data_IF_218185323643
#
_entry.id   IF_218185323643
#
_cell.length_a   1.000
_cell.length_b   1.000
_cell.length_c   1.000
_cell.angle_alpha   90.00
_cell.angle_beta   90.00
_cell.angle_gamma   90.00
#
_symmetry.space_group_name_H-M   'P 1'
#
loop_
_entity.id
_entity.type
_entity.pdbx_description
1 polymer ?
#
# COMPACT_ATOMS: atom_id res chain seq x y z
N UNK A 1 16.75 -22.92 2.06
CA UNK A 1 16.23 -22.68 3.42
C UNK A 1 14.99 -21.58 2.53
N UNK A 2 14.20 -22.66 2.51
CA UNK A 2 12.51 -22.23 2.03
C UNK A 2 12.20 -21.44 2.74
N UNK A 3 12.08 -19.95 1.89
CA UNK A 3 11.46 -18.86 2.59
C UNK A 3 9.92 -19.05 2.63
N UNK A 4 9.93 -19.36 3.64
CA UNK A 4 8.24 -19.71 3.79
C UNK A 4 7.69 -18.36 4.45
N UNK A 5 7.92 -17.43 3.44
CA UNK A 5 6.98 -16.43 3.63
C UNK A 5 5.64 -16.77 2.48
N UNK A 6 4.49 -16.68 3.16
CA UNK A 6 3.42 -17.08 2.55
C UNK A 6 2.94 -15.49 0.98
N UNK A 7 3.75 -15.84 -0.11
CA UNK A 7 3.56 -14.81 -0.68
C UNK A 7 1.95 -14.60 -1.14
N UNK A 8 1.16 -14.26 -0.38
CA UNK A 8 0.02 -13.69 -1.07
C UNK A 8 0.06 -12.50 -2.04
N UNK A 9 -0.64 -13.03 -3.40
CA UNK A 9 -0.68 -11.90 -4.46
C UNK A 9 -1.14 -10.61 -3.99
N UNK A 10 -0.14 -9.25 -4.31
CA UNK A 10 -0.43 -8.25 -3.57
C UNK A 10 -0.46 -8.07 -2.27
N UNK A 11 0.34 -8.79 -1.66
CA UNK A 11 0.65 -8.69 -0.18
C UNK A 11 1.90 -7.96 -0.09
N UNK A 12 1.99 -6.87 0.54
CA UNK A 12 3.14 -6.52 1.44
C UNK A 12 4.15 -7.72 1.93
N UNK A 13 5.07 -7.47 1.42
CA UNK A 13 6.06 -9.08 2.73
C UNK A 13 7.53 -8.38 2.98
N UNK A 14 7.57 -8.82 4.43
CA UNK A 14 9.16 -7.89 4.86
C UNK A 14 10.17 -8.91 4.04
N UNK A 15 10.97 -7.56 3.67
CA UNK A 15 12.50 -8.56 3.25
C UNK A 15 13.75 -8.10 4.24
N UNK A 16 13.58 -7.69 5.12
CA UNK A 16 14.53 -6.98 6.62
C UNK A 16 14.26 -6.48 7.22
N UNK A 17 15.72 -6.02 7.86
CA UNK A 17 15.78 -4.48 8.77
C UNK A 17 17.13 -4.17 7.77
N UNK A 18 17.36 -3.50 8.44
CA UNK A 18 18.54 -2.32 8.52
C UNK A 18 18.58 -0.85 8.88
N UNK A 19 20.11 -0.87 9.93
CA UNK A 19 19.78 -0.18 10.98
C UNK A 19 18.67 0.12 11.97
N UNK A 20 17.77 -0.26 12.24
CA UNK A 20 16.68 -0.54 13.03
C UNK A 20 15.33 -0.16 12.28
N UNK A 21 15.53 0.01 10.96
CA UNK A 21 14.42 0.39 9.89
C UNK A 21 13.95 -0.99 8.98
N UNK A 22 12.76 -1.09 9.38
CA UNK A 22 11.89 -2.48 8.52
C UNK A 22 11.91 -2.43 7.42
N UNK A 23 12.39 -3.18 6.72
CA UNK A 23 12.08 -2.83 4.87
C UNK A 23 11.70 -3.75 4.17
N UNK A 24 10.07 -3.37 3.61
CA UNK A 24 9.19 -4.07 2.97
C UNK A 24 9.39 -3.88 1.57
N UNK A 25 8.74 -4.80 1.00
CA UNK A 25 8.49 -4.91 -0.67
C UNK A 25 7.28 -5.00 -0.68
N UNK A 26 6.46 -4.06 -1.65
CA UNK A 26 5.11 -4.08 -2.13
C UNK A 26 5.11 -3.67 -3.93
N UNK A 27 4.65 -4.87 -4.86
CA UNK A 27 4.57 -4.75 -5.58
C UNK A 27 3.53 -3.66 -6.07
N UNK A 28 2.64 -2.96 -5.78
CA UNK A 28 1.40 -1.80 -5.60
C UNK A 28 2.19 -0.54 -5.55
N UNK A 29 2.97 -0.26 -5.51
CA UNK A 29 3.92 1.17 -5.36
C UNK A 29 4.21 1.30 -6.80
N UNK A 30 3.67 2.81 -7.13
CA UNK A 30 3.27 3.39 -8.73
C UNK A 30 5.40 3.09 -9.03
N UNK A 31 4.74 2.74 -10.26
CA UNK A 31 6.81 2.88 -10.88
C UNK A 31 6.85 4.24 -10.97
N UNK A 32 7.93 4.79 -10.78
CA UNK A 32 8.37 6.33 -10.90
C UNK A 32 8.40 6.41 -12.94
N UNK A 33 8.70 5.58 -13.32
CA UNK A 33 8.94 6.07 -14.55
C UNK A 33 10.55 5.88 -15.16
N UNK A 34 10.79 6.57 -16.20
CA UNK A 34 12.10 6.38 -16.74
C UNK A 34 12.62 7.95 -16.72
N UNK A 35 13.84 8.41 -16.24
CA UNK A 35 14.68 9.08 -16.63
C UNK A 35 15.07 9.54 -17.86
N UNK A 36 14.86 10.87 -18.53
CA UNK A 36 14.95 11.47 -19.41
C UNK A 36 16.79 11.14 -19.91
N UNK A 37 17.27 10.42 -21.42
CA UNK A 37 18.67 10.53 -21.01
C UNK A 37 18.75 8.86 -22.16
N UNK A 38 20.07 9.16 -22.84
CA UNK A 38 20.24 8.10 -23.69
C UNK A 38 21.86 7.61 -22.81
N UNK A 39 21.06 6.22 -22.28
CA UNK A 39 19.90 5.29 -22.46
C UNK A 39 19.12 5.66 -21.32
N UNK A 40 18.05 5.20 -21.23
CA UNK A 40 16.77 6.35 -20.32
C UNK A 40 17.23 5.18 -18.86
N UNK A 41 17.20 5.54 -17.47
CA UNK A 41 16.99 4.69 -16.44
C UNK A 41 16.11 4.60 -16.33
N UNK A 42 16.10 3.50 -15.78
CA UNK A 42 14.83 3.27 -14.97
C UNK A 42 14.98 3.93 -13.47
N UNK A 43 13.29 4.34 -12.97
CA UNK A 43 13.79 4.60 -11.72
C UNK A 43 12.39 4.44 -11.16
N UNK A 44 12.57 3.75 -9.54
CA UNK A 44 11.79 3.09 -8.57
C UNK A 44 11.63 4.65 -7.51
N UNK A 45 10.56 4.07 -7.07
CA UNK A 45 10.03 4.93 -5.61
C UNK A 45 10.03 3.85 -4.23
N UNK A 46 10.69 4.72 -3.49
CA UNK A 46 10.96 4.05 -2.15
C UNK A 46 9.83 5.22 -1.63
N UNK A 47 9.27 4.91 -0.86
CA UNK A 47 8.69 5.29 0.64
C UNK A 47 8.75 4.87 2.04
N UNK A 48 9.12 6.24 2.39
CA UNK A 48 9.44 6.07 4.19
C UNK A 48 8.45 6.70 4.79
N UNK A 49 8.23 5.61 6.02
CA UNK A 49 7.38 6.09 6.83
C UNK A 49 7.32 6.10 7.84
N UNK A 50 7.33 6.80 9.48
CA UNK A 50 7.64 6.89 10.62
C UNK A 50 6.63 6.11 11.46
N UNK A 51 6.28 5.11 12.31
CA UNK A 51 5.54 4.53 13.13
C UNK A 51 5.78 4.95 14.39
N UNK A 52 4.65 5.83 14.80
CA UNK A 52 4.96 6.59 16.35
C UNK A 52 3.83 5.49 17.17
N UNK A 53 4.79 5.47 18.72
CA UNK A 53 4.16 4.71 19.55
C UNK A 53 2.87 5.72 19.95
N UNK A 54 1.46 4.59 20.38
CA UNK A 54 0.14 5.24 20.43
C UNK A 54 -0.28 6.73 19.82
N UNK A 55 0.09 7.54 20.18
CA UNK A 55 -0.27 9.05 19.36
C UNK A 55 0.32 9.23 18.10
N UNK A 56 1.20 8.54 17.76
CA UNK A 56 2.43 8.76 16.53
C UNK A 56 2.17 8.55 15.42
N UNK A 57 0.41 8.22 15.02
CA UNK A 57 0.41 7.91 13.43
C UNK A 57 -0.07 9.02 13.08
N UNK A 58 0.57 8.90 11.43
CA UNK A 58 0.11 10.28 10.47
C UNK A 58 -0.97 10.10 10.04
N UNK A 59 -1.39 8.69 9.64
CA UNK A 59 -2.45 8.66 8.91
C UNK A 59 -3.42 7.49 9.69
N UNK A 60 -4.35 7.75 9.72
CA UNK A 60 -5.43 6.96 10.54
C UNK A 60 -6.88 5.83 9.43
N UNK A 61 -6.92 5.15 9.73
CA UNK A 61 -7.93 3.86 9.20
C UNK A 61 -8.97 3.52 9.60
N UNK A 62 -9.87 4.48 9.34
CA UNK A 62 -11.04 4.70 10.74
C UNK A 62 -12.22 3.41 9.70
N UNK A 63 -11.98 1.95 9.74
CA UNK A 63 -13.14 1.26 9.35
C UNK A 63 -14.27 1.51 9.80
N UNK A 64 -15.43 1.81 9.16
CA UNK A 64 -17.02 2.14 9.69
C UNK A 64 -17.61 0.74 9.68
N UNK A 65 -17.71 0.33 8.04
CA UNK A 65 -18.44 -1.18 7.78
C UNK A 65 -17.14 -1.97 7.05
N UNK A 66 -16.62 -2.98 7.50
CA UNK A 66 -15.97 -3.85 6.85
C UNK A 66 -16.28 -4.17 5.27
N UNK A 67 -16.94 -4.98 5.60
CA UNK A 67 -17.50 -5.73 4.16
C UNK A 67 -18.88 -6.38 4.52
N UNK A 68 -19.52 -5.76 3.65
CA UNK A 68 -21.01 -6.53 3.28
C UNK A 68 -21.27 -7.02 2.27
N UNK A 69 -21.71 -8.16 2.18
CA UNK A 69 -22.01 -8.92 1.06
C UNK A 69 -23.66 -8.78 0.66
N UNK A 70 -24.50 -8.40 -0.45
CA UNK A 70 -26.14 -8.76 -0.19
C UNK A 70 -26.34 -9.02 -1.71
N UNK A 71 -26.74 -9.95 -1.65
CA UNK A 71 -27.62 -11.57 -2.26
C UNK A 71 -28.49 -11.18 -3.20
N UNK A 72 -29.18 -10.50 -4.36
CA UNK A 72 -30.41 -10.59 -4.92
C UNK A 72 -30.54 -10.80 -6.01
N UNK A 73 -31.88 -11.07 -6.98
CA UNK A 73 -32.04 -11.35 -7.72
C UNK A 73 -32.89 -10.26 -8.81
N UNK A 74 -31.88 -9.96 -10.17
CA UNK A 74 -32.79 -8.76 -10.94
C UNK A 74 -34.15 -8.98 -10.95
N UNK A 75 -35.19 -8.37 -10.84
CA UNK A 75 -36.37 -7.61 -11.29
C UNK A 75 -36.28 -8.42 -13.32
N UNK A 76 -37.06 -8.79 -13.69
CA UNK A 76 -37.59 -9.41 -15.68
C UNK A 76 -36.13 -10.33 -15.99
N UNK A 77 -34.89 -10.44 -15.49
CA UNK A 77 -34.17 -11.25 -16.08
C UNK A 77 -33.92 -12.57 -14.90
N UNK A 78 -34.24 -12.35 -13.99
CA UNK A 78 -33.96 -13.43 -12.87
C UNK A 78 -32.27 -13.80 -12.34
N UNK A 79 -31.77 -13.04 -12.96
CA UNK A 79 -30.33 -12.95 -12.83
C UNK A 79 -29.28 -12.84 -11.77
N UNK A 80 -28.81 -13.17 -10.56
CA UNK A 80 -28.21 -13.20 -9.44
C UNK A 80 -27.46 -12.08 -9.56
N UNK A 81 -27.76 -11.24 -8.57
CA UNK A 81 -26.48 -10.25 -8.56
C UNK A 81 -26.09 -10.07 -7.13
N UNK A 82 -24.70 -9.90 -7.44
CA UNK A 82 -24.27 -9.70 -5.71
C UNK A 82 -23.03 -8.96 -5.53
N UNK A 83 -23.73 -7.68 -4.62
CA UNK A 83 -22.83 -6.66 -4.07
C UNK A 83 -21.78 -6.38 -2.93
N UNK A 84 -21.00 -6.11 -2.67
CA UNK A 84 -20.01 -5.94 -1.70
C UNK A 84 -19.47 -4.89 -1.67
N UNK A 85 -20.53 -3.90 -0.08
CA UNK A 85 -20.11 -2.97 0.11
C UNK A 85 -19.27 -2.84 1.00
N UNK A 86 -18.33 -1.57 1.55
CA UNK A 86 -17.45 -1.26 2.67
C UNK A 86 -17.49 0.53 2.88
N UNK A 87 -17.50 0.62 4.07
CA UNK A 87 -17.34 1.92 4.66
C UNK A 87 -16.21 2.26 5.55
N UNK A 88 -15.43 3.41 5.15
CA UNK A 88 -14.40 3.10 5.83
C UNK A 88 -14.03 5.04 5.83
N UNK A 89 -12.63 5.64 6.89
CA UNK A 89 -12.34 7.06 6.38
C UNK A 89 -11.08 6.79 6.55
N UNK A 90 -9.83 7.63 6.09
CA UNK A 90 -9.22 7.60 6.27
C UNK A 90 -8.55 9.35 6.59
N UNK A 91 -7.89 9.05 7.22
CA UNK A 91 -7.68 10.72 8.01
C UNK A 91 -6.05 10.75 8.26
N UNK A 92 -5.94 12.36 8.04
CA UNK A 92 -4.57 13.10 8.37
C UNK A 92 -4.38 13.25 10.32
N UNK A 93 -3.85 12.75 10.76
CA UNK A 93 -3.70 12.54 12.66
C UNK A 93 -2.41 13.40 13.06
N UNK A 94 -2.68 14.44 13.37
CA UNK A 94 -1.77 15.02 14.56
C UNK A 94 -1.01 16.48 13.56
N UNK A 95 -0.34 17.13 14.18
CA UNK A 95 -0.16 18.29 14.12
C UNK A 95 1.23 18.07 12.48
N UNK A 96 1.37 18.31 11.73
CA UNK A 96 2.07 17.99 10.68
C UNK A 96 2.09 16.63 10.06
N UNK A 97 1.25 16.21 9.89
CA UNK A 97 1.29 14.50 9.81
C UNK A 97 2.37 14.00 8.09
N UNK A 98 2.25 15.26 7.75
CA UNK A 98 3.32 14.93 6.01
C UNK A 98 4.82 14.67 6.90
N UNK A 99 5.42 15.07 7.90
CA UNK A 99 6.66 14.98 8.34
C UNK A 99 7.10 13.70 8.69
N UNK A 100 6.13 12.70 8.76
CA UNK A 100 5.99 11.25 9.09
C UNK A 100 6.13 10.71 8.01
N UNK A 101 6.08 10.86 6.47
CA UNK A 101 6.42 10.35 5.22
C UNK A 101 6.94 10.96 4.38
N UNK A 102 8.33 10.61 3.81
CA UNK A 102 8.69 10.82 3.01
C UNK A 102 8.60 9.72 1.36
N UNK A 103 8.86 10.31 0.73
CA UNK A 103 9.22 9.48 -0.91
C UNK A 103 10.10 10.13 -1.39
N UNK A 104 10.91 9.26 -2.37
CA UNK A 104 12.02 9.23 -3.20
C UNK A 104 11.85 8.75 -3.96
N UNK A 105 12.70 8.69 -5.23
CA UNK A 105 12.91 8.06 -6.58
C UNK A 105 14.45 7.42 -6.45
N UNK A 106 14.64 6.47 -6.69
CA UNK A 106 15.88 5.07 -7.06
C UNK A 106 16.17 5.13 -8.40
N UNK A 107 17.57 5.48 -8.69
CA UNK A 107 18.30 5.05 -10.13
C UNK A 107 19.26 3.92 -9.97
N UNK A 108 19.15 3.25 -11.04
CA UNK A 108 21.03 2.36 -10.85
C UNK A 108 20.26 1.23 -10.30
N UNK A 109 18.92 0.85 -9.89
CA UNK A 109 19.16 -0.31 -9.17
C UNK A 109 19.45 -1.30 -11.00
N UNK A 110 20.35 -2.44 -10.33
CA UNK A 110 20.36 -3.60 -10.94
C UNK A 110 18.91 -4.76 -10.47
N UNK A 111 18.11 -5.46 -11.26
CA UNK A 111 17.05 -6.21 -10.22
C UNK A 111 17.16 -7.71 -11.22
#
# INVERSE_FOLDING_TARGET
MANTVSQVAGAIYPVGSVAGINVYTDPRIPFAGYQAGSPAVETHRVIVGRKGDGNGAGLVFMPYLMAESVQTIAEGTMAPKVAVKSRFALVEAGFHPETMYYSFEVTGLEL
#
